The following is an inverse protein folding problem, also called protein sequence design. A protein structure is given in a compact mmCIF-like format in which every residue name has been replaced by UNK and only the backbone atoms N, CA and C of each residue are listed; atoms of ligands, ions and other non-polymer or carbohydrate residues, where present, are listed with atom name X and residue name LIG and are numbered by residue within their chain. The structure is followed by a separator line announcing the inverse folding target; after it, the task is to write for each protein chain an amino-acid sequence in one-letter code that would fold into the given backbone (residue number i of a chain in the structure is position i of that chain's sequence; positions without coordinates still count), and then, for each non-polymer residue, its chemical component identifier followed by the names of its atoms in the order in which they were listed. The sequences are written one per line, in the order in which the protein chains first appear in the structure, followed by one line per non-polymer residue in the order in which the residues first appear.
data_IF_170268654431
#
_entry.id   IF_170268654431
#
_cell.length_a   1.000
_cell.length_b   1.000
_cell.length_c   1.000
_cell.angle_alpha   90.00
_cell.angle_beta   90.00
_cell.angle_gamma   90.00
#
_symmetry.space_group_name_H-M   'P 1'
#
loop_
_entity.id
_entity.type
_entity.pdbx_description
1 polymer ?
#
# COMPACT_ATOMS: atom_id res chain seq x y z
N UNK A 1 3.97 4.14 -20.36
CA UNK A 1 4.47 3.84 -18.43
C UNK A 1 5.76 2.71 -18.13
N UNK A 2 6.48 2.95 -17.63
CA UNK A 2 7.58 1.73 -16.87
C UNK A 2 6.23 0.88 -16.29
N UNK A 3 6.65 0.02 -16.67
CA UNK A 3 6.11 -1.70 -15.63
C UNK A 3 6.69 -1.62 -14.62
N UNK A 4 6.45 -1.88 -13.53
CA UNK A 4 7.48 -2.33 -12.50
C UNK A 4 7.65 -3.73 -12.78
N UNK A 5 9.16 -4.40 -12.10
CA UNK A 5 9.09 -5.71 -12.46
C UNK A 5 8.26 -6.17 -11.38
N UNK A 6 7.59 -7.50 -11.62
CA UNK A 6 7.08 -8.41 -11.23
C UNK A 6 7.30 -9.43 -9.58
N UNK A 7 9.05 -9.21 -9.90
CA UNK A 7 9.58 -10.08 -9.05
C UNK A 7 9.62 -8.82 -7.95
N UNK A 8 10.14 -7.76 -7.91
CA UNK A 8 9.62 -6.40 -6.93
C UNK A 8 8.30 -6.62 -6.22
N UNK A 9 7.46 -6.53 -7.20
CA UNK A 9 6.09 -6.78 -6.04
C UNK A 9 5.71 -8.38 -5.18
N UNK A 10 6.35 -9.29 -5.94
CA UNK A 10 6.88 -10.30 -5.29
C UNK A 10 7.55 -9.92 -3.81
N UNK A 11 8.63 -9.60 -3.87
CA UNK A 11 9.22 -9.16 -3.05
C UNK A 11 8.65 -8.38 -2.03
N UNK A 12 8.00 -7.31 -2.45
CA UNK A 12 7.20 -6.35 -1.25
C UNK A 12 6.45 -7.35 -0.45
N UNK A 13 5.44 -7.86 -1.43
CA UNK A 13 4.25 -8.63 -0.30
C UNK A 13 4.98 -9.45 0.38
N UNK A 14 6.14 -10.57 -0.19
CA UNK A 14 6.52 -11.65 0.68
C UNK A 14 7.22 -10.36 2.13
N UNK A 15 7.54 -9.35 1.94
CA UNK A 15 8.36 -8.47 3.26
C UNK A 15 6.82 -8.23 3.79
N UNK A 16 6.08 -7.86 3.21
CA UNK A 16 4.67 -7.38 4.34
C UNK A 16 4.11 -8.99 5.20
N UNK A 17 4.00 -10.12 4.75
CA UNK A 17 4.06 -10.94 5.08
C UNK A 17 4.77 -11.44 6.48
N UNK A 18 6.62 -11.24 6.45
CA UNK A 18 7.54 -11.35 6.87
C UNK A 18 6.67 -10.71 8.02
N UNK A 19 6.74 -8.96 7.81
CA UNK A 19 6.43 -8.35 8.83
C UNK A 19 4.85 -8.66 9.83
N UNK A 20 3.63 -9.30 8.87
CA UNK A 20 2.45 -9.55 9.80
C UNK A 20 2.77 -10.77 10.78
N UNK A 21 3.97 -11.56 10.23
CA UNK A 21 4.35 -12.37 11.37
C UNK A 21 5.46 -12.00 12.55
N UNK A 22 6.59 -11.14 11.66
CA UNK A 22 7.31 -10.75 13.23
C UNK A 22 7.46 -9.83 13.95
N UNK A 23 6.18 -9.17 13.64
CA UNK A 23 6.05 -7.74 14.58
C UNK A 23 4.58 -7.72 14.79
N UNK A 24 4.24 -7.35 15.87
CA UNK A 24 3.07 -6.78 16.11
C UNK A 24 2.30 -5.15 15.26
N UNK A 25 1.18 -4.83 15.49
CA UNK A 25 0.39 -3.80 15.16
C UNK A 25 0.26 -3.43 13.44
N UNK A 26 -0.55 -2.79 13.01
CA UNK A 26 -0.55 -2.58 11.56
C UNK A 26 0.40 -2.16 10.38
N UNK A 27 0.31 -3.09 9.21
CA UNK A 27 1.51 -2.72 8.48
C UNK A 27 1.05 -1.61 7.20
N UNK A 28 1.61 -0.51 7.01
CA UNK A 28 1.53 0.25 5.73
C UNK A 28 2.61 -0.28 4.84
N UNK A 29 1.67 -0.14 3.52
CA UNK A 29 2.88 -0.29 2.71
C UNK A 29 2.87 0.72 1.62
N UNK A 30 3.90 1.24 0.83
CA UNK A 30 3.85 2.32 -0.02
C UNK A 30 4.26 1.39 -1.39
N UNK A 31 3.54 1.96 -2.54
CA UNK A 31 3.67 1.41 -4.06
C UNK A 31 3.72 2.86 -4.79
N UNK A 32 4.18 2.58 -5.98
CA UNK A 32 3.66 3.52 -6.87
C UNK A 32 2.69 3.65 -7.87
N UNK A 33 1.66 3.09 -7.37
CA UNK A 33 0.57 3.20 -8.08
C UNK A 33 -1.18 2.06 -7.79
N UNK A 34 -2.16 2.25 -8.36
CA UNK A 34 -3.35 1.22 -8.83
C UNK A 34 -3.44 0.02 -8.53
N UNK A 35 -2.40 -0.07 -9.98
CA UNK A 35 -2.12 -1.33 -10.50
C UNK A 35 -1.11 -2.38 -9.54
N UNK A 36 0.13 -1.53 -8.86
CA UNK A 36 0.91 -2.05 -8.26
C UNK A 36 0.40 -2.66 -6.90
N UNK A 37 -0.54 -1.67 -6.42
CA UNK A 37 -1.57 -2.16 -5.01
C UNK A 37 -2.28 -3.10 -5.28
N UNK A 38 -3.18 -3.39 -6.57
CA UNK A 38 -3.87 -4.37 -7.05
C UNK A 38 -3.06 -5.62 -7.04
N UNK A 39 -1.99 -6.07 -7.66
CA UNK A 39 -0.83 -7.14 -7.78
C UNK A 39 -0.76 -7.54 -6.28
N UNK A 40 -0.31 -6.57 -5.65
CA UNK A 40 0.55 -7.19 -4.26
C UNK A 40 -0.64 -7.46 -3.08
N UNK A 41 -2.14 -6.43 -3.78
CA UNK A 41 -2.99 -7.15 -2.58
C UNK A 41 -3.31 -8.47 -2.82
N UNK A 42 -3.55 -8.95 -4.33
CA UNK A 42 -3.54 -10.37 -4.97
C UNK A 42 -2.79 -11.53 -4.35
N UNK A 43 -1.77 -11.03 -4.23
CA UNK A 43 -0.32 -11.37 -3.24
C UNK A 43 -0.72 -11.89 -2.55
N UNK A 44 -1.31 -11.32 -1.30
CA UNK A 44 -1.80 -11.05 0.13
C UNK A 44 -2.92 -11.71 0.58
N UNK A 45 -3.41 -12.22 -0.90
CA UNK A 45 -4.75 -12.95 -0.36
C UNK A 45 -4.86 -14.30 0.61
N UNK A 46 -5.19 -14.05 1.75
CA UNK A 46 -5.11 -15.22 2.99
C UNK A 46 -4.67 -14.93 3.59
N UNK A 47 -3.84 -14.48 4.21
CA UNK A 47 -3.63 -13.53 5.32
C UNK A 47 -4.15 -13.33 6.39
N UNK A 48 -4.07 -13.35 7.50
CA UNK A 48 -4.72 -13.40 8.88
C UNK A 48 -4.43 -11.86 9.04
N UNK A 49 -5.15 -11.00 7.81
CA UNK A 49 -5.74 -9.64 8.33
C UNK A 49 -6.15 -9.17 7.13
N UNK A 50 -6.74 -7.88 7.15
CA UNK A 50 -7.73 -7.42 6.41
C UNK A 50 -6.37 -6.61 5.42
N UNK A 51 -7.35 -6.14 4.58
CA UNK A 51 -5.86 -5.93 3.03
C UNK A 51 -6.80 -4.74 2.65
N UNK A 52 -6.21 -3.70 3.16
CA UNK A 52 -6.74 -1.97 2.56
C UNK A 52 -6.26 -1.29 1.65
N UNK A 53 -6.82 -1.08 0.28
CA UNK A 53 -6.09 -0.49 -0.72
C UNK A 53 -7.04 1.30 -0.30
N UNK A 54 -5.74 1.81 -0.23
CA UNK A 54 -5.70 3.51 0.10
C UNK A 54 -5.58 4.25 -1.69
N UNK A 55 -5.80 4.88 -2.49
CA UNK A 55 -5.08 5.79 -3.45
C UNK A 55 -6.45 6.75 -3.72
N UNK A 56 -6.35 7.60 -4.81
CA UNK A 56 -6.96 8.69 -5.02
C UNK A 56 -8.44 8.93 -5.80
N UNK A 57 -8.58 6.98 -6.32
CA UNK A 57 -10.26 6.55 -6.41
C UNK A 57 -10.47 5.44 -5.32
N UNK A 58 -9.88 5.67 -3.98
CA UNK A 58 -10.89 4.75 -3.37
C UNK A 58 -11.83 4.97 -2.81
N UNK A 59 -13.18 4.15 -2.39
CA UNK A 59 -14.30 4.91 -1.83
C UNK A 59 -13.97 5.30 -0.62
N UNK A 60 -14.79 6.49 -0.26
CA UNK A 60 -14.89 7.11 0.98
C UNK A 60 -14.64 6.11 2.46
N UNK A 61 -15.33 5.00 2.42
CA UNK A 61 -15.76 4.33 2.95
C UNK A 61 -14.59 3.54 3.62
N UNK A 62 -13.42 3.38 2.80
CA UNK A 62 -11.85 2.53 2.93
C UNK A 62 -11.21 3.82 3.60
N UNK A 63 -11.39 4.96 3.11
CA UNK A 63 -10.53 6.06 4.21
C UNK A 63 -10.74 5.89 5.26
N UNK A 64 -12.34 6.12 5.40
CA UNK A 64 -12.57 6.00 6.77
C UNK A 64 -12.51 4.80 7.59
N UNK A 65 -12.88 3.50 7.34
CA UNK A 65 -12.35 1.92 7.82
C UNK A 65 -10.68 2.54 7.70
N UNK A 66 -9.67 3.40 7.16
CA UNK A 66 -7.83 3.15 7.55
C UNK A 66 -7.98 4.18 8.98
N UNK A 67 -8.86 5.00 8.37
CA UNK A 67 -8.73 6.52 9.76
C UNK A 67 -9.40 6.10 11.28
N UNK A 68 -9.94 5.05 10.83
CA UNK A 68 -11.18 4.43 12.37
C UNK A 68 -10.51 3.42 13.17
N UNK A 69 -8.88 2.83 12.57
CA UNK A 69 -8.32 2.15 12.90
C UNK A 69 -8.80 0.96 13.49
N UNK A 70 -8.26 -0.24 13.67
CA UNK A 70 -8.58 -2.01 14.14
C UNK A 70 -9.50 -2.03 15.12
N UNK A 71 -10.40 -2.71 15.38
CA UNK A 71 -11.04 -3.02 16.14
C UNK A 71 -10.80 -4.35 16.93
N UNK A 72 -9.52 -4.86 16.30
CA UNK A 72 -8.88 -6.40 17.05
C UNK A 72 -8.66 -7.06 16.55
N UNK A 73 -7.89 -7.13 14.92
CA UNK A 73 -7.64 -7.46 14.35
C UNK A 73 -6.30 -6.64 13.83
N UNK A 74 -5.85 -7.71 12.42
CA UNK A 74 -4.35 -7.30 11.98
C UNK A 74 -4.90 -6.17 11.12
N UNK A 75 -4.51 -5.19 10.40
CA UNK A 75 -4.51 -4.53 8.90
C UNK A 75 -3.02 -4.51 8.02
N UNK A 76 -3.36 -4.48 6.86
CA UNK A 76 -2.11 -4.15 6.07
C UNK A 76 -2.52 -2.86 5.29
N UNK A 77 -2.70 -2.14 5.38
CA UNK A 77 -2.81 -0.73 4.67
C UNK A 77 -1.91 -0.41 3.28
N UNK A 78 -2.89 -0.73 2.32
CA UNK A 78 -1.63 -0.52 1.02
C UNK A 78 -1.72 0.28 0.34
N UNK A 79 -0.90 1.59 -0.03
CA UNK A 79 -1.10 2.85 0.17
C UNK A 79 -0.51 3.11 -1.19
N UNK A 80 -0.86 4.31 -2.12
CA UNK A 80 0.28 5.00 -2.97
C UNK A 80 1.64 5.46 -2.67
N UNK A 81 2.15 5.53 -2.94
CA UNK A 81 3.62 6.90 -2.40
C UNK A 81 3.43 8.76 -2.25
N UNK A 82 2.47 8.77 -3.50
CA UNK A 82 1.51 9.95 -3.28
C UNK A 82 0.50 10.30 -2.30
N UNK A 83 0.57 9.37 -1.19
CA UNK A 83 -0.02 9.52 -0.08
C UNK A 83 0.77 9.48 1.09
N UNK A 84 2.11 9.39 1.10
CA UNK A 84 2.83 8.98 2.16
C UNK A 84 2.90 10.52 2.89
N UNK A 85 3.23 11.81 2.55
CA UNK A 85 2.79 12.86 3.08
C UNK A 85 1.72 13.49 4.09
N UNK A 86 0.24 12.44 4.00
CA UNK A 86 -0.76 13.05 4.36
C UNK A 86 -1.49 11.86 5.12
N UNK A 87 -1.06 10.74 5.01
CA UNK A 87 -1.65 9.48 5.37
C UNK A 87 -1.29 9.32 7.05
N UNK A 88 -2.11 9.57 8.07
CA UNK A 88 -2.18 9.22 9.42
C UNK A 88 -2.65 7.97 9.43
N UNK A 89 -2.61 6.79 9.77
CA UNK A 89 -3.09 5.43 9.88
C UNK A 89 -2.95 5.25 11.59
N UNK A 90 -3.75 5.02 12.18
CA UNK A 90 -3.90 4.39 13.64
C UNK A 90 -3.29 3.09 13.80
N UNK A 91 -2.67 2.67 14.40
CA UNK A 91 -2.44 1.33 14.78
C UNK A 91 -1.28 0.89 13.94
N UNK A 92 -0.34 1.63 13.26
CA UNK A 92 0.40 1.04 12.07
C UNK A 92 1.70 0.97 12.97
N UNK A 93 2.73 0.30 13.23
CA UNK A 93 3.97 0.10 13.55
C UNK A 93 4.87 -0.54 12.52
N UNK A 94 4.64 -0.94 11.73
CA UNK A 94 5.81 -1.41 10.64
C UNK A 94 5.51 -0.71 9.01
N UNK A 95 6.60 -0.08 8.54
CA UNK A 95 6.11 0.45 6.97
C UNK A 95 7.11 -0.53 6.14
N UNK A 96 6.66 -0.55 5.03
CA UNK A 96 7.03 -1.52 4.03
C UNK A 96 7.04 -0.45 2.63
N UNK A 97 8.63 0.06 2.49
CA UNK A 97 8.18 1.05 1.06
C UNK A 97 8.89 0.40 -0.20
N UNK A 98 8.02 0.75 -1.06
CA UNK A 98 8.83 -0.58 -2.64
C UNK A 98 9.82 0.58 -3.01
N UNK A 99 10.46 1.75 -2.46
CA UNK A 99 11.40 2.77 -2.94
C UNK A 99 11.10 3.26 -4.30
N UNK A 100 10.32 3.01 -4.81
CA UNK A 100 9.66 3.09 -6.25
C UNK A 100 8.57 4.76 -6.08
N UNK A 101 8.95 5.58 -6.55
CA UNK A 101 7.78 6.83 -7.29
C UNK A 101 7.15 7.15 -8.35
N UNK A 102 5.58 7.14 -9.12
CA UNK A 102 5.71 7.49 -10.34
C UNK A 102 5.60 8.98 -10.17
N UNK A 103 7.23 9.09 -11.49
CA UNK A 103 6.89 10.69 -12.47
C UNK A 103 5.98 11.61 -12.76
N UNK A 104 5.49 12.43 -12.33
CA UNK A 104 4.37 12.72 -14.07
C UNK A 104 5.51 13.66 -14.80
N UNK A 105 5.22 12.91 -16.15
CA UNK A 105 6.10 13.20 -17.02
C UNK A 105 5.56 14.41 -17.52
N UNK A 106 6.01 15.30 -17.80
CA UNK A 106 5.18 16.42 -18.79
C UNK A 106 6.09 16.32 -20.02
N UNK A 107 5.25 16.40 -20.95
CA UNK A 107 5.51 16.09 -22.16
C UNK A 107 5.52 17.94 -22.67
N UNK A 108 6.41 18.43 -22.89
CA UNK A 108 6.86 19.33 -23.48
C UNK A 108 6.39 19.95 -25.28
N UNK A 109 6.43 19.06 -26.01
CA UNK A 109 5.74 18.57 -27.03
C UNK A 109 4.55 19.36 -27.29
N UNK A 110 3.70 20.20 -26.62
CA UNK A 110 2.59 20.24 -27.06
C UNK A 110 1.83 21.87 -26.56
N UNK A 111 3.05 22.42 -26.52
CA UNK A 111 2.50 24.16 -26.23
C UNK A 111 1.43 24.31 -27.66
#
# INVERSE_FOLDING_TARGET
GMRVDPALLTHVAATVRRALGEREGDVLCFLPGVGEIGRVAGQLAGVDAEVLQVHGRAPAAVQDAVLAGSSGGRRVVLATSVAESSLTVPGVRVVVDSGLAREPRTDHARG
#
